data_IF_331967835136
#
_entry.id   IF_331967835136
#
_cell.length_a   1.000
_cell.length_b   1.000
_cell.length_c   1.000
_cell.angle_alpha   90.00
_cell.angle_beta   90.00
_cell.angle_gamma   90.00
#
_symmetry.space_group_name_H-M   'P 1'
#
loop_
_entity.id
_entity.type
_entity.pdbx_description
1 polymer ?
#
# COMPACT_ATOMS: atom_id res chain seq x y z
N UNK A 1 -10.70 -55.32 7.66
CA UNK A 1 -9.54 -54.29 7.49
C UNK A 1 -8.52 -54.21 6.55
N UNK A 2 -8.63 -53.14 4.69
CA UNK A 2 -7.84 -53.09 3.79
C UNK A 2 -6.32 -52.17 4.40
N UNK A 3 -5.96 -52.31 4.11
CA UNK A 3 -4.44 -51.34 4.34
C UNK A 3 -4.28 -50.45 3.79
N UNK A 4 -4.22 -48.87 4.42
CA UNK A 4 -4.13 -47.77 3.54
C UNK A 4 -3.01 -47.78 2.64
N UNK A 5 -2.98 -47.79 1.27
CA UNK A 5 -2.16 -47.57 0.37
C UNK A 5 -1.39 -46.27 0.99
N UNK A 6 -0.38 -46.20 1.21
CA UNK A 6 0.81 -44.86 1.25
C UNK A 6 0.57 -44.63 -0.12
N UNK A 7 0.52 -43.34 -0.44
CA UNK A 7 0.35 -42.58 -2.28
C UNK A 7 1.79 -41.85 -1.77
N UNK A 8 2.62 -42.63 -3.12
CA UNK A 8 3.81 -42.08 -3.12
C UNK A 8 3.88 -41.08 -3.99
N UNK A 9 4.69 -39.79 -3.82
CA UNK A 9 4.59 -38.77 -3.98
C UNK A 9 5.34 -38.58 -5.27
N UNK A 10 5.14 -38.75 -6.68
CA UNK A 10 5.45 -38.52 -7.46
C UNK A 10 6.19 -37.37 -7.59
N UNK A 11 8.13 -37.45 -7.65
CA UNK A 11 8.23 -36.37 -7.47
C UNK A 11 9.16 -35.92 -9.00
N UNK A 12 8.87 -35.31 -9.99
CA UNK A 12 8.84 -34.76 -11.32
C UNK A 12 10.48 -34.71 -11.48
N UNK A 13 11.28 -34.65 -11.77
CA UNK A 13 13.07 -35.19 -12.26
C UNK A 13 13.34 -33.78 -11.80
N UNK A 14 12.63 -32.52 -12.31
CA UNK A 14 13.19 -31.15 -12.00
C UNK A 14 13.10 -30.48 -10.59
N UNK A 15 12.13 -31.60 -9.96
CA UNK A 15 12.04 -30.84 -8.40
C UNK A 15 13.66 -30.91 -7.70
N UNK A 16 14.47 -31.99 -7.90
CA UNK A 16 15.54 -32.39 -6.88
C UNK A 16 16.72 -31.14 -7.24
N UNK A 17 16.77 -30.60 -8.98
CA UNK A 17 17.75 -29.89 -9.05
C UNK A 17 17.20 -28.28 -8.09
N UNK A 18 16.01 -27.97 -8.42
CA UNK A 18 15.38 -26.84 -7.62
C UNK A 18 15.73 -26.80 -5.93
N UNK A 19 15.37 -27.92 -5.70
CA UNK A 19 15.58 -28.27 -4.05
C UNK A 19 16.87 -27.80 -3.47
N UNK A 20 17.98 -28.94 -4.83
CA UNK A 20 19.71 -28.20 -3.68
C UNK A 20 19.57 -26.88 -4.25
N UNK A 21 19.36 -26.44 -5.55
CA UNK A 21 19.86 -24.54 -5.24
C UNK A 21 19.29 -24.14 -4.03
N UNK A 22 18.07 -24.47 -3.67
CA UNK A 22 17.23 -23.63 -2.97
C UNK A 22 18.08 -24.25 -1.14
N UNK A 23 18.57 -25.36 -0.96
CA UNK A 23 19.19 -25.59 0.25
C UNK A 23 20.73 -25.03 0.12
N UNK A 24 21.14 -24.88 -1.17
CA UNK A 24 22.60 -24.38 -1.18
C UNK A 24 22.75 -22.57 -0.78
N UNK A 25 21.28 -22.04 -1.56
CA UNK A 25 21.24 -20.37 -1.15
C UNK A 25 20.79 -20.27 -0.02
N UNK A 26 19.99 -21.17 0.83
CA UNK A 26 19.59 -21.30 2.56
C UNK A 26 20.76 -21.12 3.15
N UNK A 27 21.93 -22.20 3.03
CA UNK A 27 23.28 -22.43 3.73
C UNK A 27 23.96 -21.21 3.35
N UNK A 28 23.85 -20.31 2.07
CA UNK A 28 24.98 -18.91 2.09
C UNK A 28 24.15 -18.25 3.09
N UNK A 29 23.26 -17.73 2.98
CA UNK A 29 22.34 -16.83 3.59
C UNK A 29 22.00 -16.84 4.78
N UNK A 30 22.17 -18.20 5.84
CA UNK A 30 22.02 -18.34 7.27
C UNK A 30 23.08 -18.49 7.51
N UNK A 31 24.35 -17.91 6.91
CA UNK A 31 25.72 -17.76 7.62
C UNK A 31 25.84 -15.96 7.61
N UNK A 32 24.79 -15.70 7.34
CA UNK A 32 24.98 -14.05 7.30
C UNK A 32 23.45 -13.26 8.39
N UNK A 33 22.53 -14.05 7.81
CA UNK A 33 21.52 -13.66 8.14
C UNK A 33 20.68 -14.59 9.32
N UNK A 34 20.52 -14.66 10.68
CA UNK A 34 19.65 -15.96 11.67
C UNK A 34 18.61 -15.34 12.14
N UNK A 35 17.60 -13.97 11.52
CA UNK A 35 17.08 -13.46 12.55
C UNK A 35 16.60 -11.63 11.32
N UNK A 36 15.44 -11.89 11.82
CA UNK A 36 14.81 -10.96 10.96
C UNK A 36 13.49 -10.04 11.54
N UNK A 37 13.88 -8.61 11.60
CA UNK A 37 13.22 -7.85 12.06
C UNK A 37 11.64 -7.22 11.31
N UNK A 38 10.91 -7.61 11.38
CA UNK A 38 9.62 -6.87 10.88
C UNK A 38 8.62 -5.89 11.50
N UNK A 39 8.66 -4.75 10.91
CA UNK A 39 7.96 -3.57 11.50
C UNK A 39 6.63 -3.32 10.11
N UNK A 40 5.88 -2.69 10.67
CA UNK A 40 4.80 -1.54 9.99
C UNK A 40 5.23 -0.24 10.11
N UNK A 41 5.09 0.83 9.31
CA UNK A 41 5.66 2.26 9.61
C UNK A 41 4.21 3.44 8.65
N UNK A 42 4.53 4.61 9.15
CA UNK A 42 3.38 5.31 8.41
C UNK A 42 2.26 5.00 8.82
N UNK A 43 1.02 5.36 7.85
CA UNK A 43 -0.66 5.15 7.62
C UNK A 43 -0.58 3.41 7.50
N UNK A 44 -1.43 3.10 8.36
CA UNK A 44 -1.84 1.90 8.34
C UNK A 44 -2.91 1.81 7.02
N UNK A 45 -2.67 0.43 6.28
CA UNK A 45 -3.28 -0.07 5.05
C UNK A 45 -4.06 -1.39 4.96
N UNK A 46 -4.74 -1.82 4.48
CA UNK A 46 -5.98 -3.16 4.60
C UNK A 46 -4.87 -4.00 3.54
N UNK A 47 -4.59 -5.29 4.52
CA UNK A 47 -3.24 -6.47 3.59
C UNK A 47 -1.88 -5.97 4.17
N UNK A 48 -1.96 -5.28 5.43
CA UNK A 48 -0.48 -5.43 6.09
C UNK A 48 -0.57 -6.43 6.93
N UNK A 49 -1.51 -6.62 7.80
CA UNK A 49 -1.11 -7.97 8.62
C UNK A 49 -1.20 -9.25 7.32
N UNK A 50 -1.71 -8.94 6.78
CA UNK A 50 -1.38 -10.56 5.87
C UNK A 50 -0.23 -10.39 5.00
N UNK A 51 0.96 -9.69 4.79
CA UNK A 51 2.07 -9.28 4.47
C UNK A 51 3.14 -9.56 5.96
N UNK A 52 2.54 -8.87 6.93
CA UNK A 52 3.42 -9.86 8.42
C UNK A 52 3.49 -11.42 8.33
N UNK A 53 2.20 -11.41 8.07
CA UNK A 53 1.97 -12.97 8.52
C UNK A 53 2.78 -13.82 7.21
N UNK A 54 2.61 -13.25 5.63
CA UNK A 54 3.78 -13.98 4.88
C UNK A 54 5.29 -14.20 5.17
N UNK A 55 5.42 -13.30 5.48
CA UNK A 55 6.99 -12.59 5.94
C UNK A 55 7.26 -13.69 6.97
N UNK A 56 6.88 -13.28 8.46
CA UNK A 56 6.63 -14.48 9.40
C UNK A 56 6.78 -16.01 8.93
N UNK A 57 6.01 -16.67 8.62
CA UNK A 57 5.88 -17.99 7.94
C UNK A 57 7.01 -18.62 7.03
N UNK A 58 6.75 -17.84 5.81
CA UNK A 58 8.17 -17.92 4.65
C UNK A 58 9.54 -18.11 5.74
N UNK A 59 9.74 -16.88 6.58
CA UNK A 59 10.95 -16.52 7.15
C UNK A 59 11.50 -17.63 8.16
N UNK A 60 9.87 -18.12 8.55
CA UNK A 60 10.33 -19.60 9.49
C UNK A 60 10.59 -20.97 8.51
N UNK A 61 9.81 -20.79 7.32
CA UNK A 61 9.96 -21.90 6.89
C UNK A 61 11.71 -22.18 6.11
N UNK A 62 12.04 -21.05 5.56
CA UNK A 62 13.53 -20.73 5.30
C UNK A 62 14.35 -21.04 6.29
N UNK A 63 13.95 -21.19 7.80
CA UNK A 63 14.64 -21.54 9.00
C UNK A 63 15.00 -20.01 9.84
N UNK A 64 14.95 -18.79 9.40
CA UNK A 64 15.13 -17.82 10.12
C UNK A 64 13.72 -17.73 11.67
N UNK A 65 14.94 -17.03 12.36
CA UNK A 65 14.15 -16.77 13.88
C UNK A 65 13.49 -15.07 12.89
N UNK A 66 12.43 -15.06 13.62
CA UNK A 66 11.40 -13.50 13.19
C UNK A 66 11.07 -12.78 14.62
N UNK A 67 11.30 -12.01 14.67
CA UNK A 67 10.93 -10.72 15.51
C UNK A 67 9.83 -9.41 15.28
N UNK A 68 8.97 -9.37 15.85
CA UNK A 68 8.23 -8.29 15.60
C UNK A 68 8.27 -7.29 16.44
N UNK A 69 8.38 -6.29 15.81
CA UNK A 69 8.87 -4.85 16.15
C UNK A 69 7.60 -3.63 16.21
N UNK A 70 7.04 -3.80 16.98
CA UNK A 70 5.91 -2.98 17.53
C UNK A 70 6.30 -1.54 17.38
N UNK A 71 4.80 -0.57 16.49
CA UNK A 71 5.08 1.03 16.51
C UNK A 71 6.25 1.49 15.66
N UNK A 72 6.57 0.42 14.91
CA UNK A 72 7.24 0.93 13.44
C UNK A 72 8.81 1.41 13.98
N UNK A 73 9.62 2.47 13.45
CA UNK A 73 10.87 2.99 13.96
C UNK A 73 10.55 3.06 15.50
N UNK A 74 9.38 3.96 16.03
CA UNK A 74 9.67 4.11 17.48
C UNK A 74 9.62 3.34 18.50
N UNK A 75 9.38 1.81 18.36
CA UNK A 75 9.62 0.76 18.45
C UNK A 75 11.27 -0.04 18.68
N UNK A 76 11.85 0.50 17.69
CA UNK A 76 13.58 0.25 17.21
C UNK A 76 14.15 1.11 18.60
N UNK A 77 13.66 2.57 18.48
CA UNK A 77 14.27 3.37 19.53
C UNK A 77 13.83 3.31 21.16
N UNK A 78 12.57 2.75 21.40
CA UNK A 78 12.38 2.36 22.44
C UNK A 78 12.03 0.75 23.29
N UNK A 79 12.69 -0.17 22.59
CA UNK A 79 12.92 -0.96 22.34
C UNK A 79 11.58 -2.25 22.78
N UNK A 80 10.82 -1.79 21.63
CA UNK A 80 9.56 -2.59 21.94
C UNK A 80 9.41 -3.42 21.02
N UNK A 81 10.40 -4.73 21.37
CA UNK A 81 10.60 -6.18 19.99
C UNK A 81 9.80 -7.34 20.69
N UNK A 82 9.29 -8.47 19.88
CA UNK A 82 8.65 -9.69 20.79
C UNK A 82 9.30 -10.50 19.83
N UNK A 83 9.56 -11.85 20.08
CA UNK A 83 9.62 -13.00 19.31
C UNK A 83 8.24 -13.39 18.62
N UNK A 84 8.80 -13.59 17.07
CA UNK A 84 7.34 -14.47 16.23
C UNK A 84 7.87 -15.76 15.91
N UNK A 85 6.49 -15.90 16.49
CA UNK A 85 5.82 -17.72 15.39
C UNK A 85 4.95 -17.74 14.96
N UNK A 86 4.72 -18.64 14.39
CA UNK A 86 3.62 -19.06 13.38
C UNK A 86 2.43 -19.04 14.24
N UNK A 87 1.82 -18.95 15.64
CA UNK A 87 1.22 -18.78 16.49
C UNK A 87 0.31 -17.12 16.43
N UNK A 88 1.74 -16.59 16.80
CA UNK A 88 1.43 -14.91 16.47
C UNK A 88 0.67 -13.99 15.26
N UNK A 89 0.82 -14.40 14.22
CA UNK A 89 0.59 -14.59 13.11
C UNK A 89 -0.69 -15.07 12.40
N UNK A 90 -1.44 -16.10 13.66
CA UNK A 90 -2.65 -16.85 13.12
C UNK A 90 -3.54 -15.73 13.11
N UNK A 91 -4.76 -16.62 11.97
CA UNK A 91 -5.92 -15.62 11.88
C UNK A 91 -6.02 -14.44 11.40
N UNK A 92 -4.82 -13.65 10.87
CA UNK A 92 -4.35 -12.19 10.93
C UNK A 92 -5.12 -11.72 9.81
N UNK A 93 -5.12 -12.93 8.46
CA UNK A 93 -4.77 -12.45 7.15
C UNK A 93 -5.83 -11.66 6.81
N UNK A 94 -7.65 -11.92 7.30
CA UNK A 94 -8.87 -11.20 6.87
C UNK A 94 -9.10 -10.14 8.19
N UNK A 95 -7.91 -9.56 9.03
CA UNK A 95 -7.77 -8.38 10.26
C UNK A 95 -7.30 -7.25 9.04
N UNK A 96 -8.03 -5.86 8.81
CA UNK A 96 -7.75 -4.37 8.47
C UNK A 96 -6.61 -4.13 10.25
N UNK A 97 -6.10 -2.89 9.25
CA UNK A 97 -4.97 -2.64 10.60
C UNK A 97 -3.85 -3.14 10.39
N UNK A 98 -2.94 -3.03 11.42
CA UNK A 98 -2.13 -3.99 11.64
C UNK A 98 -1.95 -4.02 12.69
N UNK A 99 -1.71 -5.77 13.18
CA UNK A 99 -1.15 -6.45 14.77
C UNK A 99 0.27 -5.73 15.17
N UNK A 100 1.27 -5.38 14.23
CA UNK A 100 2.73 -4.83 14.49
C UNK A 100 2.11 -2.98 15.43
N UNK A 101 1.51 -2.65 15.27
CA UNK A 101 0.97 -0.94 14.90
C UNK A 101 1.91 -0.07 14.34
N UNK A 102 1.56 1.42 14.34
CA UNK A 102 2.21 2.20 13.83
C UNK A 102 2.33 3.34 14.78
N UNK A 103 3.61 3.90 14.64
CA UNK A 103 3.66 5.32 14.99
C UNK A 103 4.76 6.63 14.70
N UNK A 104 4.15 7.38 14.53
CA UNK A 104 5.34 8.85 14.14
C UNK A 104 6.53 8.93 15.02
N UNK A 105 7.94 8.38 14.87
CA UNK A 105 8.99 8.86 15.42
C UNK A 105 9.97 10.10 15.12
N UNK A 106 9.85 11.05 15.97
CA UNK A 106 10.31 12.12 15.31
C UNK A 106 12.36 11.88 15.54
N UNK A 107 12.36 11.02 16.83
CA UNK A 107 13.89 10.73 17.15
C UNK A 107 14.43 10.34 16.05
N UNK A 108 13.90 8.83 15.15
CA UNK A 108 14.44 8.24 14.46
C UNK A 108 15.34 9.15 12.89
N UNK A 109 14.63 10.32 12.78
CA UNK A 109 14.79 11.61 11.97
C UNK A 109 16.32 11.92 12.27
N UNK A 110 16.73 12.10 13.62
CA UNK A 110 18.14 12.16 13.98
C UNK A 110 19.21 11.27 13.41
N UNK A 111 20.29 11.22 13.39
CA UNK A 111 21.16 10.59 13.58
C UNK A 111 21.58 9.67 14.80
N UNK A 112 21.28 10.00 15.80
CA UNK A 112 21.81 9.67 17.30
C UNK A 112 20.21 8.64 17.36
N UNK A 113 18.95 8.96 16.80
CA UNK A 113 18.19 8.32 17.33
C UNK A 113 17.85 6.94 16.67
N UNK A 114 18.39 6.93 15.11
CA UNK A 114 19.00 5.82 14.24
C UNK A 114 20.35 4.70 14.74
N UNK A 115 21.11 5.58 15.49
CA UNK A 115 22.11 5.16 16.28
C UNK A 115 21.44 4.17 17.58
N UNK A 116 20.53 4.59 18.25
CA UNK A 116 19.45 3.98 19.40
C UNK A 116 18.93 2.87 18.48
N UNK A 117 18.41 2.90 17.53
CA UNK A 117 17.64 2.13 16.77
C UNK A 117 18.77 0.74 16.41
N UNK A 118 19.70 1.07 16.28
CA UNK A 118 20.19 -0.10 15.59
C UNK A 118 21.23 -0.96 16.81
N UNK A 119 21.63 -0.10 17.54
CA UNK A 119 22.11 -0.48 19.00
C UNK A 119 20.77 -1.74 19.59
N UNK A 120 19.72 -1.34 19.30
CA UNK A 120 18.58 -2.58 19.58
C UNK A 120 18.39 -3.23 18.94
N UNK A 121 19.02 -3.48 17.79
CA UNK A 121 18.70 -4.63 16.41
C UNK A 121 19.56 -5.15 16.74
N UNK A 122 21.37 -4.82 17.57
CA UNK A 122 21.83 -5.54 17.80
C UNK A 122 22.25 -6.61 19.40
N UNK A 123 21.07 -5.60 20.00
CA UNK A 123 21.05 -6.49 21.41
C UNK A 123 20.24 -7.45 21.23
N UNK A 124 19.14 -7.65 20.23
CA UNK A 124 18.01 -8.42 19.75
C UNK A 124 18.45 -9.11 18.69
N UNK A 125 19.96 -9.23 18.52
CA UNK A 125 20.41 -10.14 17.12
C UNK A 125 19.98 -9.61 16.11
N UNK A 126 19.37 -9.08 16.02
CA UNK A 126 18.47 -9.01 14.66
C UNK A 126 19.39 -8.39 13.16
N UNK A 127 19.35 -9.35 11.99
CA UNK A 127 20.92 -9.09 10.98
C UNK A 127 20.09 -8.32 9.84
N UNK A 128 18.85 -8.27 9.78
CA UNK A 128 17.71 -7.82 8.26
C UNK A 128 16.44 -7.42 8.75
N UNK A 129 15.80 -6.63 8.33
CA UNK A 129 14.94 -5.74 8.01
C UNK A 129 13.67 -6.16 7.12
N UNK A 130 12.44 -6.20 7.17
CA UNK A 130 11.22 -6.28 6.75
C UNK A 130 10.46 -4.90 6.71
N UNK A 131 10.52 -4.26 6.45
CA UNK A 131 10.09 -3.08 6.25
C UNK A 131 8.65 -2.41 5.52
N UNK A 132 7.52 -2.44 6.06
CA UNK A 132 5.91 -2.51 5.60
C UNK A 132 5.49 -1.23 5.34
N UNK A 133 4.91 -0.31 4.35
CA UNK A 133 5.16 0.80 4.82
C UNK A 133 4.76 1.37 3.07
N UNK A 134 4.50 3.16 3.32
CA UNK A 134 4.50 4.08 1.88
C UNK A 134 6.10 4.65 2.11
N UNK A 135 5.98 5.81 1.38
CA UNK A 135 7.45 6.56 0.79
C UNK A 135 7.91 6.90 2.00
N UNK A 136 7.50 7.36 2.68
CA UNK A 136 8.21 7.82 4.33
C UNK A 136 8.82 6.88 4.60
N UNK A 137 8.11 5.52 5.28
CA UNK A 137 9.02 4.48 5.77
C UNK A 137 9.94 3.93 4.75
N UNK A 138 9.74 3.96 3.29
CA UNK A 138 10.99 3.40 2.79
C UNK A 138 12.15 4.64 2.70
N UNK A 139 11.86 5.79 2.67
CA UNK A 139 12.66 6.69 2.86
C UNK A 139 13.52 6.66 4.17
N UNK A 140 13.31 6.83 5.19
CA UNK A 140 13.43 5.82 6.52
C UNK A 140 14.39 4.90 6.55
N UNK A 141 14.06 3.88 6.03
CA UNK A 141 14.57 2.51 5.84
C UNK A 141 15.63 2.18 4.85
N UNK A 142 15.99 3.27 3.51
CA UNK A 142 16.91 3.47 2.87
C UNK A 142 18.20 4.63 3.67
N UNK A 143 17.79 5.36 4.25
CA UNK A 143 18.81 5.87 5.42
C UNK A 143 19.25 5.17 6.22
N UNK A 144 18.66 4.46 7.22
CA UNK A 144 19.02 3.52 8.07
C UNK A 144 19.78 2.35 7.32
N UNK A 145 19.47 1.48 6.18
CA UNK A 145 20.14 0.81 5.62
C UNK A 145 21.41 1.01 5.08
N UNK A 146 22.08 2.56 4.52
CA UNK A 146 22.90 3.17 4.23
C UNK A 146 24.03 3.67 5.43
N UNK A 147 23.35 4.06 6.34
CA UNK A 147 24.14 4.50 7.81
C UNK A 147 25.40 3.50 8.50
N UNK A 148 24.38 2.29 8.44
CA UNK A 148 24.61 0.93 9.10
C UNK A 148 24.99 -0.14 8.28
N UNK A 149 25.23 -0.02 6.72
CA UNK A 149 25.05 -1.63 5.99
C UNK A 149 23.88 -2.61 6.47
N UNK A 150 22.78 -2.15 6.96
CA UNK A 150 22.14 -3.23 7.56
C UNK A 150 20.81 -3.25 5.92
N UNK A 151 21.19 -5.28 5.87
CA UNK A 151 20.18 -5.40 5.21
C UNK A 151 18.41 -5.10 5.06
N UNK A 152 18.17 -4.13 4.10
CA UNK A 152 16.46 -4.34 4.18
C UNK A 152 15.43 -4.02 3.32
N UNK A 153 14.71 -5.22 3.13
CA UNK A 153 13.78 -5.28 2.11
C UNK A 153 12.56 -4.35 2.61
N UNK A 154 11.79 -3.54 1.54
CA UNK A 154 10.83 -2.78 1.76
C UNK A 154 9.26 -3.32 0.81
N UNK A 155 8.38 -3.38 1.80
CA UNK A 155 6.99 -3.78 0.77
C UNK A 155 5.94 -2.74 0.92
N UNK A 156 5.64 -2.44 -0.19
CA UNK A 156 4.74 -1.41 0.13
C UNK A 156 2.89 -1.40 0.19
N UNK A 157 3.34 -0.33 1.60
CA UNK A 157 2.19 -0.79 2.52
C UNK A 157 1.25 0.40 2.65
N UNK A 158 0.83 0.70 1.33
CA UNK A 158 -0.12 1.96 1.61
C UNK A 158 -1.17 1.95 0.24
N UNK A 159 -2.10 2.72 0.56
CA UNK A 159 -3.64 3.14 -0.21
C UNK A 159 -3.35 4.34 -1.12
N UNK A 160 -2.54 4.96 -1.14
CA UNK A 160 -2.12 6.35 -2.71
C UNK A 160 -1.54 5.57 -3.41
N UNK A 161 -1.14 4.42 -4.12
CA UNK A 161 -0.59 4.07 -4.96
C UNK A 161 0.38 4.51 -5.24
N UNK A 162 1.50 5.54 -4.87
CA UNK A 162 2.23 6.69 -5.55
C UNK A 162 3.53 5.93 -5.65
N UNK A 163 3.76 4.96 -4.82
CA UNK A 163 5.23 3.93 -4.94
C UNK A 163 5.81 3.96 -6.50
N UNK A 164 6.88 4.35 -7.14
CA UNK A 164 7.31 4.04 -8.74
C UNK A 164 7.71 3.08 -8.53
N UNK A 165 8.31 1.96 -9.58
CA UNK A 165 8.00 0.85 -9.67
C UNK A 165 7.34 -0.31 -9.35
N UNK A 166 5.97 -0.14 -9.15
CA UNK A 166 5.02 -1.33 -8.39
C UNK A 166 3.33 -0.55 -9.25
N UNK A 167 2.69 -1.88 -10.06
CA UNK A 167 1.40 -1.53 -10.46
C UNK A 167 0.62 -1.49 -9.33
N UNK A 168 0.93 -1.88 -8.09
CA UNK A 168 -0.43 -1.87 -8.15
C UNK A 168 0.31 -1.59 -5.72
N UNK A 169 0.09 -1.31 -4.68
CA UNK A 169 0.28 -1.36 -3.36
C UNK A 169 -0.56 -2.16 -2.56
N UNK A 170 -0.23 -2.18 -1.40
CA UNK A 170 -0.88 -3.39 -0.66
C UNK A 170 -1.77 -2.55 -0.24
N UNK A 171 -3.51 -2.26 -0.35
CA UNK A 171 -4.18 -1.64 0.71
C UNK A 171 -5.04 -0.96 -0.62
N UNK A 172 -4.38 -0.86 -1.66
CA UNK A 172 -5.05 0.09 -2.52
C UNK A 172 -6.51 -0.26 -2.86
N UNK A 173 -6.62 -1.88 -3.43
CA UNK A 173 -7.43 -2.56 -4.06
C UNK A 173 -9.12 -1.98 -2.87
N UNK A 174 -8.58 -2.71 -1.36
CA UNK A 174 -9.41 -2.33 -0.77
C UNK A 174 -9.99 -0.85 -0.41
N UNK A 175 -8.92 0.01 -0.69
CA UNK A 175 -9.49 1.17 -0.49
C UNK A 175 -10.76 1.80 -1.48
N UNK A 176 -10.16 1.31 -2.81
CA UNK A 176 -10.95 0.96 -4.09
C UNK A 176 -12.83 0.58 -3.53
N UNK A 177 -12.40 -0.24 -3.22
CA UNK A 177 -13.41 -0.94 -2.89
C UNK A 177 -14.78 -0.17 -1.56
N UNK A 178 -13.72 0.50 -1.41
CA UNK A 178 -14.50 1.22 0.02
C UNK A 178 -15.41 2.36 -0.63
N UNK A 179 -14.30 3.05 -1.09
CA UNK A 179 -14.81 4.17 -2.07
C UNK A 179 -16.11 4.05 -3.32
N UNK A 180 -16.07 2.83 -3.81
CA UNK A 180 -16.94 2.44 -4.58
C UNK A 180 -18.61 2.16 -4.07
N UNK A 181 -18.37 1.44 -2.48
CA UNK A 181 -19.49 1.41 -1.69
C UNK A 181 -20.06 2.45 -1.61
N UNK A 182 -19.29 3.34 -0.81
CA UNK A 182 -19.39 4.97 -0.58
C UNK A 182 -20.46 5.58 -1.52
N UNK A 183 -19.64 5.65 -2.94
CA UNK A 183 -20.32 6.40 -3.72
C UNK A 183 -21.63 5.71 -4.33
N UNK A 184 -21.85 4.58 -4.63
CA UNK A 184 -22.92 4.14 -5.03
C UNK A 184 -23.99 4.12 -3.70
N UNK A 185 -24.15 4.41 -2.32
CA UNK A 185 -24.83 4.84 -1.53
C UNK A 185 -25.21 6.83 -1.33
N UNK A 186 -23.87 7.18 -2.14
CA UNK A 186 -24.14 8.57 -2.66
C UNK A 186 -25.57 8.87 -3.41
N UNK A 187 -24.70 7.96 -4.70
CA UNK A 187 -25.46 7.89 -5.87
C UNK A 187 -26.86 7.73 -5.75
N UNK A 188 -27.75 6.87 -4.88
CA UNK A 188 -29.15 7.06 -4.58
C UNK A 188 -29.66 7.95 -4.05
N UNK A 189 -28.92 8.95 -2.91
CA UNK A 189 -29.71 10.26 -2.66
C UNK A 189 -29.20 11.25 -3.45
N UNK A 190 -28.53 11.09 -4.78
CA UNK A 190 -27.88 12.23 -5.29
C UNK A 190 -29.13 12.15 -6.87
N UNK A 191 -29.42 11.31 -6.79
CA UNK A 191 -30.60 11.01 -8.07
C UNK A 191 -31.54 11.16 -7.28
N UNK A 192 -32.14 11.24 -6.05
CA UNK A 192 -33.55 11.41 -5.55
C UNK A 192 -33.61 12.96 -5.80
N UNK A 193 -32.81 13.93 -5.63
CA UNK A 193 -32.71 14.81 -5.55
C UNK A 193 -32.48 16.27 -6.16
N UNK A 194 -31.83 15.61 -7.87
CA UNK A 194 -30.98 16.18 -9.07
C UNK A 194 -29.86 16.79 -8.35
N UNK A 195 -28.84 16.37 -7.05
CA UNK A 195 -27.76 17.31 -6.64
C UNK A 195 -26.28 16.60 -6.99
N UNK A 196 -25.50 17.61 -6.46
CA UNK A 196 -23.95 17.88 -7.80
C UNK A 196 -23.27 17.24 -6.08
N UNK A 197 -22.53 16.31 -6.26
CA UNK A 197 -21.82 16.01 -5.13
C UNK A 197 -20.36 15.81 -5.33
N UNK A 198 -19.62 16.36 -4.82
CA UNK A 198 -18.15 16.30 -4.74
C UNK A 198 -18.02 15.40 -3.58
N UNK A 199 -16.93 14.43 -3.90
CA UNK A 199 -16.99 13.17 -2.89
C UNK A 199 -15.30 13.25 -3.18
N UNK A 200 -15.21 14.04 -1.54
CA UNK A 200 -13.29 13.84 -1.06
C UNK A 200 -12.73 12.32 -1.03
N UNK A 201 -11.88 12.36 -1.70
CA UNK A 201 -11.09 10.69 -1.14
C UNK A 201 -9.93 10.84 -0.85
N UNK A 202 -9.31 10.39 -0.35
CA UNK A 202 -7.58 10.41 0.07
C UNK A 202 -6.42 9.59 -1.08
N UNK A 203 -5.51 10.06 -0.62
CA UNK A 203 -4.53 9.44 -2.30
C UNK A 203 -2.94 10.98 -1.86
N UNK A 204 -3.12 11.68 -0.81
CA UNK A 204 -2.50 12.76 -0.22
C UNK A 204 -2.02 13.57 -1.60
N UNK A 205 -0.90 13.65 -2.48
CA UNK A 205 -0.42 14.72 -3.64
C UNK A 205 -0.58 13.85 -4.99
N UNK A 206 -1.28 12.67 -4.85
CA UNK A 206 -1.70 11.71 -5.88
C UNK A 206 -2.89 10.79 -6.03
N UNK A 207 -3.48 11.21 -7.46
CA UNK A 207 -4.77 11.12 -7.57
C UNK A 207 -5.07 9.44 -8.58
N UNK A 208 -4.45 8.82 -7.84
CA UNK A 208 -4.81 6.89 -8.24
C UNK A 208 -6.15 6.68 -7.60
N UNK A 209 -6.55 7.32 -6.25
CA UNK A 209 -7.94 6.89 -5.95
C UNK A 209 -8.72 7.47 -6.55
N UNK A 210 -8.86 8.61 -6.85
CA UNK A 210 -10.14 9.42 -7.23
C UNK A 210 -9.98 9.12 -8.65
N UNK A 211 -9.21 9.21 -9.31
CA UNK A 211 -9.65 8.45 -10.93
C UNK A 211 -9.89 7.27 -11.16
N UNK A 212 -9.35 6.20 -10.58
CA UNK A 212 -9.36 4.85 -10.37
C UNK A 212 -10.98 4.46 -10.14
N UNK A 213 -11.52 5.24 -8.94
CA UNK A 213 -12.56 4.97 -8.16
C UNK A 213 -13.73 5.73 -8.70
N UNK A 214 -13.31 7.43 -9.75
CA UNK A 214 -14.40 7.98 -10.77
C UNK A 214 -14.51 6.99 -11.93
N UNK A 215 -13.78 6.09 -12.10
CA UNK A 215 -14.25 5.31 -13.43
C UNK A 215 -14.98 3.60 -13.00
N UNK A 216 -14.66 3.33 -11.86
CA UNK A 216 -14.77 2.29 -10.94
C UNK A 216 -16.74 2.35 -10.70
N UNK A 217 -16.76 3.63 -10.14
CA UNK A 217 -18.24 4.14 -10.04
C UNK A 217 -18.56 4.51 -10.58
N UNK A 218 -18.48 4.64 -12.17
CA UNK A 218 -18.99 5.74 -13.37
C UNK A 218 -19.37 7.22 -12.82
N UNK A 219 -18.72 8.14 -12.21
CA UNK A 219 -18.33 9.30 -11.41
C UNK A 219 -18.26 9.86 -12.88
N UNK A 220 -18.83 10.92 -12.97
CA UNK A 220 -18.74 11.91 -14.27
C UNK A 220 -17.31 12.71 -13.99
N UNK A 221 -16.60 13.23 -13.18
CA UNK A 221 -15.30 13.38 -13.41
C UNK A 221 -14.53 12.91 -12.21
N UNK A 222 -13.05 13.23 -12.35
CA UNK A 222 -12.36 13.27 -11.17
C UNK A 222 -11.43 14.42 -11.16
N UNK A 223 -11.46 15.48 -10.19
CA UNK A 223 -10.58 16.54 -9.75
C UNK A 223 -8.74 15.49 -9.33
N UNK A 224 -7.53 16.01 -9.93
CA UNK A 224 -6.70 15.30 -9.68
C UNK A 224 -5.50 16.10 -9.80
N UNK A 225 -4.65 16.15 -8.55
CA UNK A 225 -3.06 17.19 -8.54
C UNK A 225 -2.19 16.82 -9.53
N UNK A 226 -1.89 15.72 -10.84
CA UNK A 226 -1.29 15.68 -11.67
C UNK A 226 -1.56 16.38 -13.31
N UNK A 227 -2.95 16.59 -13.04
CA UNK A 227 -3.26 17.16 -14.43
C UNK A 227 -3.20 19.19 -14.06
N UNK A 228 -3.29 19.72 -14.74
CA UNK A 228 -3.11 21.31 -15.19
C UNK A 228 -4.27 22.18 -14.32
N UNK A 229 -4.06 23.47 -14.01
CA UNK A 229 -4.24 23.87 -12.81
C UNK A 229 -6.20 23.25 -12.70
N UNK A 230 -6.80 23.22 -11.19
CA UNK A 230 -7.96 23.24 -10.75
C UNK A 230 -9.31 23.78 -11.36
N UNK A 231 -8.47 24.92 -11.54
CA UNK A 231 -9.44 26.20 -12.81
C UNK A 231 -10.00 25.66 -13.95
N UNK A 232 -9.48 24.98 -14.80
CA UNK A 232 -9.25 24.53 -16.05
C UNK A 232 -10.11 22.99 -16.15
N UNK A 233 -9.65 22.08 -14.75
CA UNK A 233 -10.53 21.35 -14.44
C UNK A 233 -11.93 21.08 -14.19
N UNK A 234 -11.89 21.95 -13.33
CA UNK A 234 -13.53 22.82 -13.24
C UNK A 234 -14.30 23.12 -14.10
N UNK A 235 -13.86 24.17 -14.99
CA UNK A 235 -14.09 25.27 -16.04
C UNK A 235 -14.36 24.02 -17.02
N UNK A 236 -13.82 22.99 -17.65
CA UNK A 236 -14.23 22.13 -18.34
C UNK A 236 -15.29 20.95 -18.05
N UNK A 237 -15.36 20.70 -16.56
CA UNK A 237 -16.28 19.92 -16.30
C UNK A 237 -17.33 20.77 -16.20
N UNK A 238 -17.83 21.54 -16.07
CA UNK A 238 -19.21 22.78 -15.76
C UNK A 238 -19.16 22.72 -17.31
N UNK A 239 -18.51 23.24 -18.07
CA UNK A 239 -19.04 23.48 -19.57
C UNK A 239 -19.18 22.24 -20.64
N UNK A 240 -18.64 20.86 -20.27
CA UNK A 240 -18.72 20.17 -20.66
C UNK A 240 -19.82 18.88 -20.33
N UNK A 241 -19.64 18.73 -18.69
CA UNK A 241 -20.14 17.62 -17.84
C UNK A 241 -21.50 17.67 -17.53
N UNK A 242 -21.98 19.17 -17.10
CA UNK A 242 -23.19 19.81 -16.53
C UNK A 242 -24.42 20.26 -17.59
N UNK A 243 -23.75 20.53 -18.93
CA UNK A 243 -24.76 20.96 -19.91
C UNK A 243 -25.92 19.86 -20.68
N UNK A 244 -25.70 18.54 -20.29
CA UNK A 244 -26.46 17.08 -20.90
C UNK A 244 -27.34 16.90 -19.89
N UNK A 245 -28.70 17.69 -19.76
CA UNK A 245 -29.46 16.96 -18.83
C UNK A 245 -29.64 15.69 -17.74
N UNK A 246 -28.58 15.85 -17.25
CA UNK A 246 -28.37 14.57 -15.91
C UNK A 246 -28.88 15.47 -14.83
N UNK A 247 -29.71 15.15 -14.10
CA UNK A 247 -30.51 15.60 -12.91
C UNK A 247 -29.48 15.42 -11.19
N UNK A 248 -28.13 14.66 -11.69
CA UNK A 248 -27.53 14.76 -10.38
C UNK A 248 -25.52 13.93 -11.10
N UNK A 249 -25.08 14.62 -10.85
CA UNK A 249 -23.78 14.36 -11.22
C UNK A 249 -22.71 14.11 -9.53
N UNK A 250 -21.67 13.56 -9.90
CA UNK A 250 -20.80 12.55 -8.96
C UNK A 250 -19.61 13.39 -9.28
N UNK A 251 -18.77 14.12 -8.17
CA UNK A 251 -17.31 14.40 -9.01
C UNK A 251 -16.54 13.66 -7.34
N UNK A 252 -15.32 13.13 -7.96
CA UNK A 252 -14.08 12.58 -6.98
C UNK A 252 -13.21 13.40 -6.96
N UNK A 253 -12.88 14.18 -5.65
CA UNK A 253 -11.55 15.02 -5.72
C UNK A 253 -10.89 14.61 -4.85
N UNK A 254 -9.73 14.50 -5.15
CA UNK A 254 -7.96 14.27 -4.03
C UNK A 254 -8.19 14.67 -3.16
N UNK A 255 -7.66 14.50 -2.44
CA UNK A 255 -7.37 15.09 -1.18
C UNK A 255 -5.77 15.47 -1.55
N UNK A 256 -5.97 16.85 -1.44
CA UNK A 256 -4.03 17.57 -1.86
C UNK A 256 -4.65 18.88 -1.24
N UNK A 257 -3.43 19.58 -0.79
CA UNK A 257 -3.30 20.74 -0.38
C UNK A 257 -2.96 21.35 -2.00
N UNK A 258 -3.17 21.34 -3.34
CA UNK A 258 -2.69 22.14 -3.89
C UNK A 258 -4.14 22.36 -4.74
N UNK A 259 -4.81 21.57 -4.65
CA UNK A 259 -6.71 21.84 -4.81
C UNK A 259 -7.88 22.48 -3.88
N UNK A 260 -7.07 22.37 -2.42
CA UNK A 260 -8.06 22.62 -0.95
C UNK A 260 -9.00 21.94 -1.25
N UNK A 261 -9.01 20.61 -1.61
CA UNK A 261 -9.81 19.55 -1.02
C UNK A 261 -11.35 19.92 -1.91
N UNK A 262 -12.34 19.11 -1.55
CA UNK A 262 -13.64 19.17 -1.97
C UNK A 262 -14.45 20.14 -1.42
N UNK A 263 -13.99 20.26 -0.38
CA UNK A 263 -14.31 21.84 0.25
C UNK A 263 -15.03 23.15 -0.88
N UNK A 264 -13.46 23.34 -0.65
CA UNK A 264 -13.19 24.46 -1.26
C UNK A 264 -13.79 24.26 -2.91
N UNK A 265 -13.57 23.58 -3.65
CA UNK A 265 -14.29 23.28 -4.80
C UNK A 265 -15.68 23.50 -4.99
N UNK A 266 -16.25 23.17 -3.82
CA UNK A 266 -17.92 22.75 -3.47
C UNK A 266 -18.44 24.31 -3.73
N UNK A 267 -17.51 25.24 -2.36
CA UNK A 267 -17.36 27.12 -1.74
C UNK A 267 -17.77 27.24 -3.51
N UNK A 268 -16.69 27.05 -4.35
CA UNK A 268 -16.31 28.29 -5.90
C UNK A 268 -17.22 27.61 -6.63
N UNK A 269 -17.97 26.53 -6.88
CA UNK A 269 -19.13 26.08 -7.74
C UNK A 269 -20.18 27.07 -7.03
N UNK A 270 -20.86 26.90 -6.02
CA UNK A 270 -21.93 27.69 -5.22
C UNK A 270 -21.74 29.18 -5.20
N UNK A 271 -20.49 29.93 -5.38
CA UNK A 271 -20.45 31.26 -5.83
C UNK A 271 -20.92 31.62 -7.59
N UNK A 272 -20.01 30.96 -8.38
CA UNK A 272 -19.94 31.06 -9.84
C UNK A 272 -21.42 30.37 -10.22
N UNK A 273 -22.01 29.42 -9.91
CA UNK A 273 -23.21 28.36 -10.47
C UNK A 273 -24.07 28.29 -9.21
N UNK A 274 -24.69 29.21 -8.81
CA UNK A 274 -25.96 29.34 -7.60
C UNK A 274 -27.63 28.18 -7.82
N UNK A 275 -27.19 28.47 -9.10
CA UNK A 275 -28.53 26.68 -9.60
C UNK A 275 -28.42 25.48 -9.69
N UNK A 276 -27.29 25.10 -9.13
CA UNK A 276 -26.45 23.45 -8.39
C UNK A 276 -26.66 23.42 -6.88
N UNK A 277 -27.68 22.78 -6.58
CA UNK A 277 -27.62 22.23 -5.14
C UNK A 277 -26.12 21.47 -4.68
N UNK A 278 -25.29 22.11 -4.37
CA UNK A 278 -24.23 21.17 -4.02
C UNK A 278 -24.14 20.66 -2.81
N UNK A 279 -23.40 19.27 -2.62
CA UNK A 279 -23.28 18.53 -1.17
C UNK A 279 -21.51 17.92 -1.46
N UNK A 280 -21.39 18.13 -0.52
CA UNK A 280 -19.68 17.60 0.13
C UNK A 280 -19.77 16.29 0.77
N UNK A 281 -18.73 15.19 0.75
CA UNK A 281 -19.19 14.29 1.56
C UNK A 281 -16.94 14.26 1.56
N UNK A 282 -16.94 13.94 2.69
CA UNK A 282 -15.31 13.52 2.84
C UNK A 282 -15.02 12.24 3.22
N UNK A 283 -14.89 10.95 2.58
CA UNK A 283 -14.49 9.48 3.11
C UNK A 283 -13.60 9.72 3.92
N UNK A 284 -12.43 10.22 3.96
CA UNK A 284 -11.23 10.03 5.10
C UNK A 284 -11.14 8.78 5.50
N UNK A 285 -10.48 8.18 6.37
CA UNK A 285 -10.12 7.17 7.21
C UNK A 285 -10.63 6.19 7.15
N UNK A 286 -11.96 6.17 6.54
CA UNK A 286 -12.57 5.21 6.29
C UNK A 286 -12.24 4.17 5.12
N UNK A 287 -11.15 4.84 4.28
CA UNK A 287 -10.72 3.96 3.07
C UNK A 287 -9.20 3.41 3.81
N UNK A 288 -8.44 3.91 4.97
CA UNK A 288 -7.65 2.67 5.54
C UNK A 288 -7.58 1.42 6.39
N UNK A 289 -9.85 1.38 6.36
CA UNK A 289 -10.38 0.35 7.40
C UNK A 289 -10.70 -0.74 6.78
N UNK A 290 -11.10 -1.92 7.28
CA UNK A 290 -12.16 -2.95 6.67
C UNK A 290 -10.82 -3.72 6.68
N UNK A 291 -11.96 -4.78 6.07
CA UNK A 291 -10.94 -6.54 5.79
C UNK A 291 -10.33 -6.23 4.42
N UNK A 292 -9.01 -6.47 3.95
CA UNK A 292 -8.73 -6.61 3.01
C UNK A 292 -9.16 -7.66 2.30
N UNK A 293 -9.23 -6.82 0.91
CA UNK A 293 -9.90 -8.12 -0.29
C UNK A 293 -9.08 -9.31 -1.01
N UNK A 294 -9.80 -10.27 -1.44
CA UNK A 294 -9.05 -10.86 -2.08
C UNK A 294 -7.81 -10.93 -2.75
N UNK A 295 -7.86 -9.55 -3.06
CA UNK A 295 -6.60 -9.25 -3.73
C UNK A 295 -5.56 -8.61 -3.33
N UNK A 296 -5.49 -7.98 -2.24
CA UNK A 296 -4.76 -7.34 -1.47
C UNK A 296 -3.90 -8.34 -0.52
N UNK A 297 -5.07 -9.73 -0.02
CA UNK A 297 -4.22 -10.75 0.79
C UNK A 297 -3.37 -11.50 -0.32
N UNK A 298 -3.88 -11.70 -1.71
CA UNK A 298 -2.95 -13.06 -2.59
C UNK A 298 -1.58 -11.37 -2.75
N UNK A 299 -1.44 -10.57 -3.06
CA UNK A 299 -0.35 -9.40 -3.15
C UNK A 299 0.05 -9.32 -2.14
N UNK A 300 -0.06 -9.00 -0.84
CA UNK A 300 0.61 -9.05 -0.05
C UNK A 300 1.39 -10.40 0.52
N UNK A 301 0.67 -11.43 0.60
CA UNK A 301 1.31 -13.06 0.40
C UNK A 301 2.45 -12.92 -0.56
N UNK A 302 2.42 -12.86 -2.02
CA UNK A 302 3.63 -13.18 -2.83
C UNK A 302 4.55 -12.08 -2.70
N UNK A 303 4.49 -10.80 -2.04
CA UNK A 303 5.40 -9.68 -1.80
C UNK A 303 6.33 -10.29 -0.69
N UNK A 304 4.84 -10.38 0.61
CA UNK A 304 5.77 -11.07 2.13
C UNK A 304 6.44 -12.10 1.67
N UNK A 305 6.52 -13.24 0.88
CA UNK A 305 7.35 -14.35 0.37
C UNK A 305 8.30 -14.36 -0.46
N UNK A 306 8.01 -12.70 -1.28
CA UNK A 306 9.26 -12.58 -2.44
C UNK A 306 10.69 -11.50 -1.46
N UNK A 307 10.05 -11.29 -0.23
CA UNK A 307 10.55 -10.14 0.64
C UNK A 307 12.07 -11.59 1.04
N UNK A 308 11.35 -12.41 1.84
CA UNK A 308 12.55 -13.46 2.04
C UNK A 308 13.38 -14.42 0.60
N UNK A 309 12.82 -14.34 -0.08
CA UNK A 309 13.72 -15.16 -1.40
C UNK A 309 14.53 -13.78 -2.02
N UNK A 310 14.13 -12.62 -1.72
CA UNK A 310 15.24 -11.45 -2.00
C UNK A 310 16.18 -11.56 -1.06
N UNK A 311 16.12 -11.85 0.77
CA UNK A 311 17.33 -12.30 1.67
C UNK A 311 18.37 -13.14 1.58
N UNK A 312 17.45 -14.44 0.61
CA UNK A 312 17.66 -15.13 0.14
C UNK A 312 18.97 -15.45 -0.92
N UNK A 313 18.39 -14.61 -1.88
CA UNK A 313 19.57 -14.27 -3.24
C UNK A 313 20.20 -13.14 -2.68
N UNK A 314 20.75 -12.46 -2.04
CA UNK A 314 21.09 -11.03 -1.80
C UNK A 314 21.07 -10.17 -1.97
N UNK A 315 19.89 -9.76 -2.14
CA UNK A 315 19.22 -8.64 -2.84
C UNK A 315 18.94 -7.44 -1.37
N UNK A 316 19.01 -6.42 -1.26
CA UNK A 316 19.54 -5.35 -0.33
C UNK A 316 19.15 -4.19 -0.89
N UNK A 317 18.16 -3.64 -0.12
CA UNK A 317 17.97 -2.00 0.16
C UNK A 317 16.97 -1.91 -1.26
N UNK A 318 16.06 -3.27 -1.44
CA UNK A 318 14.71 -3.11 -2.44
C UNK A 318 13.59 -2.65 -2.09
N UNK A 319 12.96 -1.98 -2.60
CA UNK A 319 11.55 -2.42 -2.54
C UNK A 319 10.70 -3.96 -3.45
N UNK A 320 10.15 -4.67 -2.75
CA UNK A 320 9.54 -5.88 -3.77
C UNK A 320 8.07 -5.21 -4.06
N UNK A 321 8.18 -4.55 -5.97
CA UNK A 321 6.99 -4.28 -6.51
C UNK A 321 6.41 -5.44 -7.24
N UNK A 322 5.05 -5.30 -7.76
CA UNK A 322 4.60 -6.47 -8.79
C UNK A 322 4.60 -5.50 -9.70
N UNK A 323 4.84 -5.71 -11.25
CA UNK A 323 5.00 -5.69 -12.53
C UNK A 323 4.31 -6.15 -13.60
N UNK A 324 3.03 -6.22 -14.20
CA UNK A 324 2.53 -7.02 -15.35
C UNK A 324 2.63 -8.21 -14.39
N UNK A 325 1.90 -8.20 -13.15
CA UNK A 325 1.90 -9.85 -12.74
C UNK A 325 3.20 -10.27 -12.11
N UNK A 326 3.83 -10.03 -12.68
CA UNK A 326 5.46 -10.55 -12.10
C UNK A 326 6.04 -9.63 -11.05
N UNK A 327 6.89 -10.12 -9.69
CA UNK A 327 7.76 -9.99 -8.73
C UNK A 327 8.73 -9.45 -9.34
N UNK A 328 9.13 -7.60 -9.18
CA UNK A 328 10.20 -7.43 -9.34
C UNK A 328 10.82 -6.42 -8.12
N UNK A 329 12.20 -6.52 -7.82
CA UNK A 329 12.85 -5.64 -7.29
C UNK A 329 13.28 -4.28 -7.33
N UNK A 330 12.95 -3.61 -6.47
CA UNK A 330 13.00 -1.76 -6.94
C UNK A 330 14.07 -1.50 -6.20
N UNK A 331 15.09 -0.74 -6.61
CA UNK A 331 16.04 -0.15 -5.66
C UNK A 331 15.42 0.60 -4.96
N UNK A 332 15.49 1.40 -3.48
CA UNK A 332 14.62 2.29 -2.61
C UNK A 332 14.92 3.83 -3.47
N UNK A 333 16.39 3.99 -3.92
CA UNK A 333 16.34 5.23 -4.56
C UNK A 333 15.63 5.70 -5.45
N UNK A 334 15.31 4.51 -6.36
CA UNK A 334 13.80 4.49 -7.79
C UNK A 334 12.95 4.74 -7.30
N UNK A 335 12.48 4.11 -5.77
CA UNK A 335 11.11 3.93 -5.50
C UNK A 335 10.45 4.91 -5.10
N UNK A 336 11.36 5.72 -4.16
CA UNK A 336 11.31 6.93 -3.61
C UNK A 336 11.43 8.40 -4.36
N UNK A 337 12.26 7.89 -5.13
CA UNK A 337 12.40 9.41 -5.99
C UNK A 337 11.84 9.89 -7.23
N UNK A 338 11.59 9.02 -7.71
CA UNK A 338 10.45 9.05 -8.86
C UNK A 338 8.87 9.12 -8.45
N UNK A 339 8.35 10.30 -9.43
CA UNK A 339 6.83 9.97 -9.30
C UNK A 339 6.23 8.81 -9.89
N UNK A 340 5.49 8.24 -9.52
CA UNK A 340 4.72 7.03 -10.40
C UNK A 340 3.55 8.19 -11.36
N UNK A 341 3.74 7.62 -12.43
CA UNK A 341 2.93 8.59 -13.61
C UNK A 341 1.27 8.26 -13.61
N UNK A 342 0.59 9.34 -13.74
CA UNK A 342 -1.06 8.42 -13.41
C UNK A 342 -0.92 8.14 -15.15
N UNK A 343 -1.99 7.24 -15.34
CA UNK A 343 -2.33 6.55 -16.46
C UNK A 343 -2.89 7.48 -17.57
N UNK A 344 -2.92 8.13 -18.60
CA UNK A 344 -3.15 8.75 -19.76
C UNK A 344 -4.51 8.33 -19.97
N UNK A 345 -4.71 6.94 -20.45
CA UNK A 345 -5.23 6.07 -21.21
C UNK A 345 -6.77 5.74 -20.40
N UNK A 346 -6.48 6.33 -18.83
CA UNK A 346 -7.81 6.18 -17.45
C UNK A 346 -8.06 7.49 -17.74
N UNK A 347 -7.48 8.35 -17.97
CA UNK A 347 -8.05 9.63 -17.73
C UNK A 347 -8.83 9.53 -19.18
N UNK A 348 -8.31 8.78 -20.51
CA UNK A 348 -9.31 9.28 -21.76
C UNK A 348 -10.55 8.24 -21.70
N UNK A 349 -10.48 7.34 -20.85
CA UNK A 349 -11.32 6.27 -20.31
C UNK A 349 -12.35 7.01 -19.68
N UNK A 350 -11.69 7.29 -18.56
CA UNK A 350 -13.07 8.92 -17.36
C UNK A 350 -13.58 9.46 -18.50
N UNK A 351 -13.51 10.64 -19.36
CA UNK A 351 -13.67 11.23 -20.08
C UNK A 351 -14.94 11.09 -21.33
N UNK A 352 -14.87 10.09 -21.91
CA UNK A 352 -15.36 8.90 -23.07
C UNK A 352 -16.91 8.44 -22.06
N UNK A 353 -16.62 7.77 -20.93
CA UNK A 353 -17.31 7.35 -20.13
C UNK A 353 -18.47 8.79 -19.53
N UNK A 354 -18.00 9.59 -19.57
CA UNK A 354 -18.13 11.35 -18.76
C UNK A 354 -19.79 11.61 -19.86
N UNK A 355 -20.21 10.71 -21.09
CA UNK A 355 -21.15 11.84 -21.62
C UNK A 355 -22.47 11.35 -21.42
#
# INVERSE_FOLDING_TARGET
PRPRAREKLVTLPGDYNIRNDIIKKQNKAMAEIKCIGILTSGGDAPGMNAAIRAVTRAAIFAGFKVKGIYRGYRGLVTDEIVEFTTANVSNIIQRGGTILKTARCKEFQTPEGRQLAYDTLRRHGIDALVVIGGDGSLTGARIFANEFNLPIIGLPGTIDNDLFGTDTTIGYDTALNTIMECVDKIRDTATSHERLFFIEVMGRDAGFLALNGAIASGAEAAIIPEISTEADQLADLIENGFRKSKNSSIVLVAESPVTGGAMAIAKRVEEEYPQYDVRVSILGHLQRGGSPTAHDRILASRMGAAAIDALLDDQRNVMIGVKNDEIVYVPFVKAIKNDKPINRDLLNTLRRLSI
#
